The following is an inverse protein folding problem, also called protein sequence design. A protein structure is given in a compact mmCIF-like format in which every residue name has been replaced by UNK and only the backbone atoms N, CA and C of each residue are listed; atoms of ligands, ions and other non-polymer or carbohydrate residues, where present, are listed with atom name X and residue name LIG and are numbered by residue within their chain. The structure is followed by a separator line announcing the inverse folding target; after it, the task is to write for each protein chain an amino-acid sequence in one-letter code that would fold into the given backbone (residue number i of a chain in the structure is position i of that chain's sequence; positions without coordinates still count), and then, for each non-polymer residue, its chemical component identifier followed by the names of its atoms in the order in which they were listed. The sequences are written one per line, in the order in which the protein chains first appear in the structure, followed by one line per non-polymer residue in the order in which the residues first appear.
data_IF_341912702696
#
_entry.id   IF_341912702696
#
_cell.length_a   1.000
_cell.length_b   1.000
_cell.length_c   1.000
_cell.angle_alpha   90.00
_cell.angle_beta   90.00
_cell.angle_gamma   90.00
#
_symmetry.space_group_name_H-M   'P 1'
#
loop_
_entity.id
_entity.type
_entity.pdbx_description
1 polymer ?
#
# COMPACT_ATOMS: atom_id res chain seq x y z
N UNK A 1 27.28 -16.15 -0.36
CA UNK A 1 28.03 -16.72 -1.49
C UNK A 1 27.64 -17.91 -2.22
N UNK A 2 26.64 -18.87 -1.48
CA UNK A 2 26.75 -20.26 -1.78
C UNK A 2 25.54 -20.28 -2.26
N UNK A 3 24.30 -19.23 -2.17
CA UNK A 3 23.13 -19.62 -3.06
C UNK A 3 23.13 -19.18 -4.51
N UNK A 4 24.01 -18.36 -4.96
CA UNK A 4 24.46 -17.73 -5.96
C UNK A 4 25.18 -19.09 -6.98
N UNK A 5 25.91 -19.81 -6.15
CA UNK A 5 26.74 -20.89 -7.28
C UNK A 5 25.25 -21.55 -7.45
N UNK A 6 24.12 -22.08 -6.92
CA UNK A 6 23.36 -22.81 -7.37
C UNK A 6 23.03 -22.63 -9.01
N UNK A 7 22.95 -23.90 -9.95
CA UNK A 7 22.73 -23.33 -11.05
C UNK A 7 22.01 -24.75 -11.75
N UNK A 8 20.91 -24.22 -12.53
CA UNK A 8 20.09 -26.09 -13.05
C UNK A 8 20.27 -25.95 -14.33
N UNK A 9 20.12 -27.45 -15.07
CA UNK A 9 20.82 -27.06 -16.48
C UNK A 9 20.48 -26.50 -17.42
N UNK A 10 18.94 -25.75 -17.43
CA UNK A 10 18.10 -25.40 -18.28
C UNK A 10 17.89 -23.68 -17.68
N UNK A 11 18.58 -23.02 -17.02
CA UNK A 11 18.42 -21.89 -16.29
C UNK A 11 19.02 -20.93 -17.47
N UNK A 12 18.18 -19.81 -17.90
CA UNK A 12 17.80 -18.83 -19.20
C UNK A 12 19.26 -17.74 -18.55
N UNK A 13 20.43 -18.12 -17.61
CA UNK A 13 20.96 -17.25 -16.95
C UNK A 13 22.42 -17.31 -17.47
N UNK A 14 22.98 -16.10 -17.79
CA UNK A 14 24.04 -15.90 -18.18
C UNK A 14 25.25 -16.12 -17.20
N UNK A 15 26.20 -17.32 -17.60
CA UNK A 15 26.89 -17.76 -16.15
C UNK A 15 28.08 -17.81 -16.83
N UNK A 16 28.44 -17.75 -17.98
CA UNK A 16 29.79 -17.20 -18.94
C UNK A 16 30.09 -15.59 -18.63
N UNK A 17 29.73 -14.68 -17.73
CA UNK A 17 29.86 -13.32 -17.39
C UNK A 17 30.28 -13.50 -15.35
N UNK A 18 31.06 -13.22 -15.57
CA UNK A 18 31.18 -13.31 -14.12
C UNK A 18 30.56 -11.85 -13.64
N UNK A 19 29.52 -12.26 -12.34
CA UNK A 19 29.11 -10.76 -11.93
C UNK A 19 29.76 -9.44 -11.60
N UNK A 20 29.38 -8.45 -12.49
CA UNK A 20 30.31 -7.18 -11.69
C UNK A 20 29.13 -6.27 -11.16
N UNK A 21 29.86 -5.62 -9.92
CA UNK A 21 28.89 -4.55 -9.03
C UNK A 21 28.58 -3.56 -10.32
N UNK A 22 27.45 -3.82 -10.13
CA UNK A 22 26.25 -2.45 -10.94
C UNK A 22 27.02 -1.02 -10.60
N UNK A 23 26.40 -0.08 -11.21
CA UNK A 23 26.65 1.47 -10.99
C UNK A 23 25.34 1.75 -10.58
N UNK A 24 24.01 1.26 -11.06
CA UNK A 24 23.13 1.29 -10.52
C UNK A 24 21.53 0.60 -10.35
N UNK A 25 21.29 0.51 -9.63
CA UNK A 25 19.49 -0.64 -9.11
C UNK A 25 18.48 0.06 -9.67
N UNK A 26 17.93 -0.83 -9.79
CA UNK A 26 16.72 -0.85 -10.27
C UNK A 26 15.51 0.37 -9.25
N UNK A 27 14.99 0.86 -10.22
CA UNK A 27 13.68 1.98 -9.03
C UNK A 27 13.44 1.35 -8.23
N UNK A 28 12.83 -0.05 -7.97
CA UNK A 28 11.79 -0.69 -6.83
C UNK A 28 12.78 -1.00 -6.08
N UNK A 29 13.84 -0.92 -6.09
CA UNK A 29 15.01 -0.83 -5.20
C UNK A 29 15.40 0.16 -4.51
N UNK A 30 16.10 1.06 -5.93
CA UNK A 30 16.62 2.41 -5.39
C UNK A 30 16.00 3.66 -4.83
N UNK A 31 14.88 3.39 -5.20
CA UNK A 31 13.67 4.25 -5.04
C UNK A 31 12.94 3.75 -3.84
N UNK A 32 13.31 3.33 -2.91
CA UNK A 32 12.57 2.91 -1.11
C UNK A 32 12.61 3.99 -0.99
N UNK A 33 13.43 5.14 -0.34
CA UNK A 33 13.00 5.67 0.16
C UNK A 33 11.93 7.05 -0.28
N UNK A 34 12.08 7.07 -1.99
CA UNK A 34 10.92 7.79 -2.30
C UNK A 34 9.99 7.39 -2.39
N UNK A 35 10.04 6.05 -2.56
CA UNK A 35 8.14 5.84 -1.79
C UNK A 35 7.77 5.27 -1.13
N UNK A 36 8.70 5.51 0.22
CA UNK A 36 8.43 4.96 1.86
C UNK A 36 7.93 5.85 2.43
N UNK A 37 8.63 7.59 2.30
CA UNK A 37 8.68 8.25 2.52
C UNK A 37 7.39 9.05 2.22
N UNK A 38 6.43 9.38 1.17
CA UNK A 38 5.39 9.61 0.55
C UNK A 38 4.29 9.17 1.47
N UNK A 39 4.61 7.43 2.13
CA UNK A 39 3.62 6.76 3.09
C UNK A 39 3.86 7.12 3.88
N UNK A 40 4.63 7.57 4.53
CA UNK A 40 4.93 8.34 5.85
C UNK A 40 4.11 9.40 6.23
N UNK A 41 4.46 10.49 5.14
CA UNK A 41 3.66 11.80 4.96
C UNK A 41 2.45 11.35 4.73
N UNK A 42 1.86 10.51 4.35
CA UNK A 42 0.44 10.16 4.01
C UNK A 42 -0.20 9.86 5.58
N UNK A 43 0.86 8.57 5.92
CA UNK A 43 0.08 8.56 7.72
C UNK A 43 -0.08 9.82 8.57
N UNK A 44 0.60 10.20 8.34
CA UNK A 44 1.16 11.33 9.74
C UNK A 44 0.18 12.47 9.58
N UNK A 45 -0.39 12.10 8.08
CA UNK A 45 -1.76 13.19 7.33
C UNK A 45 -2.93 12.53 8.48
N UNK A 46 -2.54 11.56 7.63
CA UNK A 46 -3.77 10.57 8.04
C UNK A 46 -4.42 10.54 9.68
N UNK A 47 -3.50 10.23 10.95
CA UNK A 47 -3.58 10.12 12.09
C UNK A 47 -3.62 11.76 12.80
N UNK A 48 -2.96 12.66 12.11
CA UNK A 48 -3.67 14.39 12.15
C UNK A 48 -5.24 14.05 12.44
N UNK A 49 -5.73 13.64 10.81
CA UNK A 49 -7.62 13.77 10.99
C UNK A 49 -7.92 12.73 11.98
N UNK A 50 -7.79 11.43 12.04
CA UNK A 50 -7.98 10.17 12.42
C UNK A 50 -8.41 11.13 14.11
N UNK A 51 -6.59 12.00 14.18
CA UNK A 51 -6.98 12.38 15.86
C UNK A 51 -7.90 13.23 16.16
N UNK A 52 -7.43 14.16 15.82
CA UNK A 52 -8.87 15.12 15.66
C UNK A 52 -10.18 14.88 15.33
N UNK A 53 -11.10 14.37 14.77
CA UNK A 53 -12.46 13.50 14.69
C UNK A 53 -12.42 12.72 15.89
N UNK A 54 -11.86 11.68 16.27
CA UNK A 54 -12.02 11.11 17.41
C UNK A 54 -12.37 11.96 18.57
N UNK A 55 -11.77 12.71 18.92
CA UNK A 55 -11.87 13.94 19.90
C UNK A 55 -12.89 15.03 19.57
N UNK A 56 -13.49 15.19 18.36
CA UNK A 56 -14.37 16.03 17.75
C UNK A 56 -15.97 15.83 18.84
N UNK A 57 -16.50 16.71 18.88
CA UNK A 57 -18.13 16.52 18.87
C UNK A 57 -18.56 16.76 17.71
N UNK A 58 -19.25 15.58 17.11
CA UNK A 58 -19.79 15.06 16.00
C UNK A 58 -21.14 15.27 16.04
N UNK A 59 -22.02 15.23 17.08
CA UNK A 59 -23.17 14.87 17.56
C UNK A 59 -23.76 16.96 16.58
N UNK A 60 -25.23 16.10 16.54
CA UNK A 60 -26.27 17.65 16.43
C UNK A 60 -27.50 17.10 16.75
N UNK A 61 -27.99 18.19 17.64
CA UNK A 61 -27.16 19.74 18.34
C UNK A 61 -26.56 19.16 18.96
N UNK A 62 -25.04 20.81 18.83
CA UNK A 62 -24.63 20.69 20.04
C UNK A 62 -25.35 21.96 20.94
N UNK A 63 -24.85 21.68 22.31
CA UNK A 63 -25.36 22.29 23.33
C UNK A 63 -23.65 23.13 24.07
N UNK A 64 -24.09 24.26 24.53
CA UNK A 64 -23.39 24.98 24.91
C UNK A 64 -23.80 25.75 26.43
N UNK A 65 -23.15 26.18 27.65
CA UNK A 65 -23.18 26.62 28.93
C UNK A 65 -23.64 28.48 28.19
N UNK A 66 -24.21 29.15 28.96
CA UNK A 66 -24.06 30.54 28.08
C UNK A 66 -24.00 31.30 29.40
N UNK A 67 -23.39 32.25 29.32
CA UNK A 67 -22.88 33.15 30.43
C UNK A 67 -24.08 33.75 30.71
N UNK A 68 -24.87 33.34 31.95
CA UNK A 68 -25.46 34.06 33.12
C UNK A 68 -26.36 32.74 33.63
N UNK A 69 -26.35 31.57 32.83
CA UNK A 69 -27.09 30.16 33.31
C UNK A 69 -28.16 30.03 31.98
N UNK A 70 -28.30 28.45 32.00
CA UNK A 70 -28.99 27.92 30.99
C UNK A 70 -28.10 27.80 29.70
N UNK A 71 -28.86 26.93 28.51
CA UNK A 71 -27.79 26.41 27.71
C UNK A 71 -28.89 27.05 26.43
N UNK A 72 -27.56 26.97 25.38
CA UNK A 72 -27.40 27.57 23.89
C UNK A 72 -27.71 26.02 22.94
N UNK A 73 -28.23 25.86 22.67
CA UNK A 73 -28.48 24.92 21.57
C UNK A 73 -28.21 25.21 19.69
N UNK A 74 -27.21 24.61 19.35
CA UNK A 74 -26.92 25.07 18.08
C UNK A 74 -26.77 23.78 16.85
N UNK A 75 -27.74 24.12 16.25
CA UNK A 75 -27.72 23.54 14.93
C UNK A 75 -26.62 23.08 13.97
N UNK A 76 -25.63 22.38 13.59
CA UNK A 76 -24.88 22.08 13.05
C UNK A 76 -24.33 20.80 12.08
N UNK A 77 -23.74 20.74 11.86
CA UNK A 77 -23.42 19.42 10.48
C UNK A 77 -21.85 18.85 10.74
N UNK A 78 -21.34 18.50 12.12
CA UNK A 78 -20.65 18.18 12.43
C UNK A 78 -20.56 16.37 11.83
N UNK A 79 -21.42 15.87 12.20
CA UNK A 79 -21.83 14.41 11.77
C UNK A 79 -21.13 14.18 10.21
N UNK A 80 -21.31 15.05 9.35
CA UNK A 80 -20.35 15.06 8.26
C UNK A 80 -19.14 14.37 8.04
N UNK A 81 -18.95 13.12 8.25
CA UNK A 81 -17.90 12.40 7.71
C UNK A 81 -16.40 12.86 6.68
N UNK A 82 -16.93 14.30 6.06
CA UNK A 82 -16.17 14.32 4.80
C UNK A 82 -14.69 14.46 4.74
N UNK A 83 -13.91 14.65 5.58
CA UNK A 83 -12.49 14.56 5.79
C UNK A 83 -11.73 13.51 6.53
N UNK A 84 -12.77 12.57 7.04
CA UNK A 84 -12.09 11.22 7.32
C UNK A 84 -12.42 10.82 6.15
N UNK A 85 -13.58 10.18 5.65
CA UNK A 85 -13.41 10.10 3.95
C UNK A 85 -12.16 9.89 3.52
N UNK A 86 -12.09 11.22 2.94
CA UNK A 86 -11.05 11.37 2.25
C UNK A 86 -9.90 10.82 2.47
N UNK A 87 -9.76 10.91 4.04
CA UNK A 87 -8.09 10.20 4.28
C UNK A 87 -8.23 8.72 4.35
N UNK A 88 -9.43 8.27 4.48
CA UNK A 88 -9.59 6.75 3.97
C UNK A 88 -9.26 6.10 3.04
N UNK A 89 -9.70 7.34 1.52
CA UNK A 89 -9.37 6.81 0.35
C UNK A 89 -7.79 7.49 -0.05
N UNK A 90 -7.04 7.96 0.78
CA UNK A 90 -5.53 8.32 0.39
C UNK A 90 -5.14 6.92 1.08
N UNK A 91 -5.60 6.41 2.41
CA UNK A 91 -4.89 5.56 2.67
C UNK A 91 -5.11 4.39 1.88
N UNK A 92 -6.32 4.18 1.33
CA UNK A 92 -6.50 2.96 0.62
C UNK A 92 -5.46 2.91 -1.06
N UNK A 93 -5.15 4.45 -1.12
CA UNK A 93 -4.11 4.56 -2.35
C UNK A 93 -2.84 4.20 -2.28
N UNK A 94 -2.79 5.38 -0.85
CA UNK A 94 -1.11 4.59 -0.36
C UNK A 94 -0.78 3.26 0.04
N UNK A 95 -1.70 2.25 0.63
CA UNK A 95 -1.10 0.39 0.94
C UNK A 95 -0.93 0.33 -0.72
N UNK A 96 -2.09 0.23 -1.35
CA UNK A 96 -2.12 0.00 -2.92
C UNK A 96 -0.83 0.10 -3.65
N UNK A 97 -0.35 1.58 -3.50
CA UNK A 97 0.90 1.48 -4.02
C UNK A 97 2.09 0.97 -3.58
N UNK A 98 1.93 0.97 -1.79
CA UNK A 98 3.49 0.25 -1.73
C UNK A 98 2.99 -1.24 -1.78
N UNK A 99 1.93 -1.59 -1.43
CA UNK A 99 1.91 -3.02 -2.01
C UNK A 99 2.65 -3.66 -3.80
N UNK A 100 1.91 -3.00 -4.54
CA UNK A 100 2.44 -2.68 -5.58
C UNK A 100 3.89 -2.83 -5.78
N UNK A 101 5.11 -1.81 -5.43
CA UNK A 101 6.29 -1.97 -5.24
C UNK A 101 6.71 -2.97 -4.64
N UNK A 102 6.01 -3.50 -3.49
CA UNK A 102 6.53 -4.70 -2.69
C UNK A 102 6.48 -5.64 -3.35
N UNK A 103 5.56 -6.51 -4.69
CA UNK A 103 5.37 -7.31 -5.06
C UNK A 103 6.09 -7.37 -6.18
N UNK A 104 6.56 -6.15 -6.98
CA UNK A 104 7.86 -5.95 -8.42
C UNK A 104 8.86 -6.38 -7.77
N UNK A 105 9.41 -5.60 -6.34
CA UNK A 105 10.75 -6.68 -5.63
C UNK A 105 10.68 -7.95 -5.72
N UNK A 106 9.69 -8.71 -4.93
CA UNK A 106 9.73 -9.86 -5.35
C UNK A 106 9.20 -10.71 -6.60
N UNK A 107 8.60 -10.07 -7.57
CA UNK A 107 8.99 -10.51 -9.03
C UNK A 107 10.22 -10.63 -9.49
N UNK A 108 11.07 -9.63 -9.39
CA UNK A 108 12.70 -9.69 -9.34
C UNK A 108 13.20 -10.37 -8.75
N UNK A 109 13.32 -10.55 -7.56
CA UNK A 109 14.01 -11.83 -7.11
C UNK A 109 14.04 -13.28 -7.32
N UNK A 110 12.54 -13.84 -7.95
CA UNK A 110 12.06 -15.15 -7.90
C UNK A 110 13.09 -14.91 -10.00
N UNK A 111 12.89 -14.00 -10.30
CA UNK A 111 13.44 -13.92 -12.12
C UNK A 111 14.78 -14.16 -12.07
N UNK A 112 15.39 -15.36 -12.77
CA UNK A 112 16.70 -14.83 -12.52
C UNK A 112 17.72 -14.08 -13.58
N UNK A 113 16.85 -13.49 -14.56
CA UNK A 113 17.56 -12.82 -15.35
C UNK A 113 17.57 -11.14 -14.70
N UNK A 114 16.17 -10.79 -13.65
CA UNK A 114 16.36 -9.52 -13.04
C UNK A 114 16.84 -9.88 -11.42
N UNK A 115 17.12 -11.05 -11.02
CA UNK A 115 17.99 -11.43 -9.57
C UNK A 115 19.27 -11.11 -9.86
N UNK A 116 19.60 -10.63 -10.48
CA UNK A 116 21.47 -10.86 -10.27
C UNK A 116 22.00 -11.58 -10.16
N UNK A 117 21.78 -13.40 -10.39
CA UNK A 117 22.50 -14.45 -10.14
C UNK A 117 22.03 -15.28 -8.69
N UNK A 118 20.30 -14.70 -8.52
CA UNK A 118 19.42 -15.51 -7.61
C UNK A 118 19.23 -16.90 -8.44
N UNK A 119 19.63 -18.11 -7.83
CA UNK A 119 18.49 -18.98 -8.39
C UNK A 119 17.17 -19.02 -8.90
N UNK A 120 16.57 -19.15 -10.23
CA UNK A 120 15.10 -19.00 -10.22
C UNK A 120 14.41 -19.66 -9.52
N UNK A 121 13.12 -18.85 -9.38
CA UNK A 121 12.17 -18.58 -8.11
C UNK A 121 12.80 -19.34 -7.06
N UNK A 122 13.90 -18.45 -6.18
CA UNK A 122 14.67 -18.93 -5.15
C UNK A 122 14.75 -20.45 -4.80
N UNK A 123 14.41 -21.43 -5.80
CA UNK A 123 14.45 -22.24 -5.73
C UNK A 123 15.75 -23.31 -5.12
N UNK A 124 15.38 -24.43 -4.42
CA UNK A 124 16.89 -24.83 -3.59
C UNK A 124 16.72 -26.87 -4.04
N UNK A 125 17.44 -27.62 -4.13
CA UNK A 125 17.07 -28.89 -4.30
C UNK A 125 16.71 -29.35 -5.82
N UNK A 126 16.07 -30.96 -5.63
CA UNK A 126 15.49 -30.89 -7.12
C UNK A 126 14.64 -30.57 -7.81
N UNK A 127 14.80 -29.50 -9.10
CA UNK A 127 13.53 -28.96 -10.13
C UNK A 127 12.33 -30.13 -9.99
N UNK A 128 11.26 -29.45 -9.57
CA UNK A 128 10.21 -30.34 -10.10
C UNK A 128 9.51 -30.93 -9.07
N UNK A 129 10.46 -31.40 -7.92
CA UNK A 129 9.84 -31.34 -6.71
C UNK A 129 9.70 -30.14 -5.75
N UNK A 130 10.56 -29.35 -6.10
CA UNK A 130 10.32 -27.97 -5.96
C UNK A 130 10.32 -26.71 -6.74
N UNK A 131 9.51 -26.20 -6.63
CA UNK A 131 8.86 -25.21 -7.78
C UNK A 131 9.43 -23.55 -7.30
N UNK A 132 10.05 -23.38 -6.00
CA UNK A 132 10.40 -22.11 -5.32
C UNK A 132 8.93 -21.39 -4.87
N UNK A 133 9.00 -20.02 -4.98
CA UNK A 133 8.09 -19.29 -4.70
C UNK A 133 7.20 -18.54 -5.93
N UNK A 134 7.28 -18.76 -6.93
CA UNK A 134 6.19 -18.85 -8.11
C UNK A 134 4.97 -18.40 -7.60
N UNK A 135 4.51 -19.27 -7.05
CA UNK A 135 2.77 -19.43 -6.58
C UNK A 135 2.59 -18.35 -5.57
N UNK A 136 3.68 -18.30 -4.58
CA UNK A 136 3.66 -16.99 -3.73
C UNK A 136 3.64 -15.54 -4.42
N UNK A 137 4.50 -15.40 -5.37
CA UNK A 137 4.18 -14.82 -6.44
C UNK A 137 2.83 -14.07 -7.09
N UNK A 138 2.59 -15.09 -7.56
CA UNK A 138 0.98 -15.08 -8.19
C UNK A 138 -0.35 -14.46 -7.15
N UNK A 139 0.02 -14.58 -5.88
CA UNK A 139 -0.92 -14.33 -4.78
C UNK A 139 -0.64 -12.88 -4.33
N UNK A 140 0.37 -12.72 -4.59
CA UNK A 140 0.74 -11.37 -4.00
C UNK A 140 0.68 -10.66 -5.38
N UNK A 141 0.35 -10.92 -6.58
CA UNK A 141 0.21 -10.34 -7.92
C UNK A 141 -1.72 -10.28 -7.52
N UNK A 142 -2.34 -11.02 -7.39
CA UNK A 142 -3.69 -10.83 -7.41
C UNK A 142 -4.33 -10.12 -5.77
N UNK A 143 -3.37 -10.11 -5.07
CA UNK A 143 -3.94 -9.18 -3.68
C UNK A 143 -3.88 -7.56 -4.71
N UNK A 144 -2.53 -7.33 -5.06
CA UNK A 144 -2.27 -5.73 -5.67
C UNK A 144 -3.21 -5.23 -6.76
N UNK A 145 -3.62 -6.89 -7.51
CA UNK A 145 -4.99 -6.43 -8.71
C UNK A 145 -6.15 -5.92 -7.71
N UNK A 146 -6.58 -6.76 -6.42
CA UNK A 146 -7.96 -6.65 -6.14
C UNK A 146 -7.38 -4.95 -4.84
N UNK A 147 -6.73 -4.82 -4.41
CA UNK A 147 -5.98 -3.47 -3.73
C UNK A 147 -6.28 -2.43 -4.95
N UNK A 148 -6.00 -2.44 -6.23
CA UNK A 148 -6.72 -1.78 -7.34
C UNK A 148 -7.71 -0.96 -7.26
N UNK A 149 -8.43 -2.63 -7.26
CA UNK A 149 -9.95 -2.66 -7.34
C UNK A 149 -10.59 -1.33 -6.07
N UNK A 150 -10.32 -1.97 -5.17
CA UNK A 150 -10.37 -1.17 -3.90
C UNK A 150 -10.37 -0.01 -3.43
N UNK A 151 -9.01 0.50 -4.15
CA UNK A 151 -8.54 1.98 -4.35
C UNK A 151 -9.30 3.24 -4.67
N UNK A 152 -10.24 2.67 -5.47
CA UNK A 152 -11.20 3.48 -6.08
C UNK A 152 -11.58 4.45 -4.66
N UNK A 153 -11.94 5.89 -5.09
CA UNK A 153 -11.96 7.08 -3.80
C UNK A 153 -13.82 6.96 -3.57
N UNK A 154 -14.20 6.17 -2.76
CA UNK A 154 -15.74 6.76 -1.93
C UNK A 154 -16.17 7.45 -1.95
N UNK A 155 -15.43 8.29 -1.33
CA UNK A 155 -15.84 10.06 -0.49
C UNK A 155 -16.47 10.64 -1.77
N UNK A 156 -16.06 10.56 -3.01
CA UNK A 156 -16.80 10.90 -4.04
C UNK A 156 -18.12 10.37 -4.92
N UNK A 157 -18.52 9.21 -3.72
CA UNK A 157 -19.68 8.38 -4.55
C UNK A 157 -20.68 8.84 -3.48
N UNK A 158 -21.37 10.42 -3.76
CA UNK A 158 -22.59 10.82 -2.77
C UNK A 158 -24.16 11.16 -3.56
N UNK A 159 -24.77 10.20 -3.12
CA UNK A 159 -26.29 10.82 -3.70
C UNK A 159 -27.27 11.62 -3.03
N UNK A 160 -28.28 12.07 -2.80
CA UNK A 160 -29.28 12.96 -2.02
C UNK A 160 -29.63 11.65 -1.50
N UNK A 161 -30.26 11.17 -0.19
CA UNK A 161 -31.32 10.65 0.19
C UNK A 161 -32.39 11.96 1.40
N UNK A 162 -32.87 10.34 1.65
CA UNK A 162 -33.98 11.44 2.59
C UNK A 162 -34.84 12.29 2.17
N UNK A 163 -35.27 12.79 0.39
CA UNK A 163 -35.94 13.68 -0.33
C UNK A 163 -35.06 14.68 -0.30
N UNK A 164 -33.91 14.84 -0.46
CA UNK A 164 -32.78 15.89 -0.75
C UNK A 164 -32.95 16.58 0.71
N UNK A 165 -32.96 16.43 1.83
CA UNK A 165 -32.72 16.79 3.52
C UNK A 165 -31.86 16.07 3.94
N UNK A 166 -31.08 15.52 3.44
CA UNK A 166 -29.73 14.82 4.02
C UNK A 166 -29.09 15.85 5.14
#
# INVERSE_FOLDING_TARGET
HEARSVQLPDESRRTDIPYSSRIQDVYSLRCAPQVYGPVFDALDYIDTIVDKEINSATDNPLIFDKEGGGFEIISGGNFHGQDLAQAMDLLAMTITDLGSICERRIARLIDPTLSWGLPRNLMSGVRGVNTGYPVVQCSMSSLVMENRTLSMPGSVDSIPSKGNSE
#
